data_IF_514900718209
#
_entry.id   IF_514900718209
#
_cell.length_a   1.000
_cell.length_b   1.000
_cell.length_c   1.000
_cell.angle_alpha   90.00
_cell.angle_beta   90.00
_cell.angle_gamma   90.00
#
_symmetry.space_group_name_H-M   'P 1'
#
loop_
_entity.id
_entity.type
_entity.pdbx_description
1 polymer ?
#
# COMPACT_ATOMS: atom_id res chain seq x y z
N UNK A 1 68.61 -7.38 -7.73
CA UNK A 1 67.34 -8.41 -7.76
C UNK A 1 66.02 -7.17 -7.43
N UNK A 2 65.22 -6.72 -8.10
CA UNK A 2 64.28 -5.97 -7.67
C UNK A 2 62.96 -6.48 -7.43
N UNK A 3 62.38 -6.79 -6.48
CA UNK A 3 61.41 -7.44 -5.76
C UNK A 3 60.18 -6.73 -6.18
N UNK A 4 58.97 -6.54 -7.41
CA UNK A 4 57.95 -5.63 -7.86
C UNK A 4 56.92 -6.40 -7.29
N UNK A 5 56.16 -6.27 -6.16
CA UNK A 5 55.22 -6.90 -5.58
C UNK A 5 54.27 -5.89 -5.02
N UNK A 6 53.00 -6.24 -5.83
CA UNK A 6 51.24 -5.55 -5.48
C UNK A 6 51.46 -4.23 -6.25
N UNK A 7 50.24 -3.80 -7.27
CA UNK A 7 49.14 -3.38 -7.53
C UNK A 7 47.87 -4.25 -8.28
N UNK A 8 47.49 -4.41 -6.98
CA UNK A 8 46.18 -5.36 -7.28
C UNK A 8 45.29 -5.14 -5.80
N UNK A 9 44.85 -4.22 -5.61
CA UNK A 9 43.96 -3.65 -4.30
C UNK A 9 43.48 -2.67 -4.57
N UNK A 10 42.61 -2.24 -5.56
CA UNK A 10 41.97 -0.84 -5.78
C UNK A 10 40.91 -1.38 -6.29
N UNK A 11 40.06 -2.12 -6.14
CA UNK A 11 38.29 -2.60 -7.00
C UNK A 11 37.34 -3.35 -5.89
N UNK A 12 37.32 -2.88 -4.91
CA UNK A 12 36.82 -3.79 -4.03
C UNK A 12 34.94 -2.80 -3.34
N UNK A 13 35.06 -1.56 -3.38
CA UNK A 13 34.56 -0.80 -2.78
C UNK A 13 33.38 -0.13 -3.26
N UNK A 14 32.78 -0.31 -4.08
CA UNK A 14 31.42 -0.20 -4.71
C UNK A 14 30.40 -0.60 -5.16
N UNK A 15 30.45 -2.09 -4.55
CA UNK A 15 29.23 -2.98 -4.76
C UNK A 15 28.05 -2.72 -3.49
N UNK A 16 28.90 -2.37 -2.28
CA UNK A 16 27.99 -2.19 -1.15
C UNK A 16 26.42 -1.62 -0.88
N UNK A 17 26.54 -0.67 -1.64
CA UNK A 17 25.78 0.58 -1.32
C UNK A 17 24.48 0.11 -2.59
N UNK A 18 24.97 -0.62 -3.24
CA UNK A 18 23.37 -0.79 -4.50
C UNK A 18 23.13 -2.31 -3.93
N UNK A 19 23.76 -3.21 -3.71
CA UNK A 19 23.13 -4.53 -2.61
C UNK A 19 22.24 -4.02 -1.43
N UNK A 20 22.48 -2.85 -0.59
CA UNK A 20 21.65 -2.20 0.68
C UNK A 20 20.52 -1.79 0.30
N UNK A 21 20.73 -0.98 -1.42
CA UNK A 21 19.46 -0.77 -1.62
C UNK A 21 18.17 -1.76 -2.33
N UNK A 22 19.05 -2.70 -3.24
CA UNK A 22 18.07 -3.65 -3.41
C UNK A 22 17.30 -4.47 -2.60
N UNK A 23 17.75 -4.73 -1.37
CA UNK A 23 17.69 -5.46 -0.24
C UNK A 23 16.67 -4.18 0.33
N UNK A 24 15.88 -3.02 0.35
CA UNK A 24 15.72 -2.45 0.96
C UNK A 24 14.57 -1.97 0.28
N UNK A 25 14.79 -2.52 -1.32
CA UNK A 25 13.44 -2.10 -1.93
C UNK A 25 12.89 -3.43 -2.13
N UNK A 26 13.42 -4.73 -2.27
CA UNK A 26 12.52 -5.81 -1.82
C UNK A 26 12.42 -6.56 -0.54
N UNK A 27 12.19 -5.32 0.22
CA UNK A 27 11.69 -5.65 1.88
C UNK A 27 10.60 -6.36 1.93
N UNK A 28 10.57 -7.27 2.55
CA UNK A 28 9.14 -8.06 3.14
C UNK A 28 9.39 -9.03 4.49
N UNK A 29 8.37 -8.93 5.43
CA UNK A 29 7.98 -9.59 6.45
C UNK A 29 6.72 -10.22 6.66
N UNK A 30 6.46 -11.06 7.72
CA UNK A 30 5.92 -11.57 8.09
C UNK A 30 4.89 -12.05 9.43
N UNK A 31 3.93 -11.78 9.60
CA UNK A 31 3.23 -12.01 10.93
C UNK A 31 1.71 -12.09 10.46
N UNK A 32 1.39 -13.53 10.50
CA UNK A 32 0.36 -14.14 10.72
C UNK A 32 -0.86 -14.16 11.25
N UNK A 33 -0.31 -13.44 13.37
CA UNK A 33 -1.18 -12.63 14.22
C UNK A 33 -1.96 -11.94 13.61
N UNK A 34 -1.33 -10.69 13.12
CA UNK A 34 -1.71 -9.38 12.50
C UNK A 34 -2.61 -9.58 11.31
N UNK A 35 -3.85 -8.61 11.68
CA UNK A 35 -5.06 -8.71 10.31
C UNK A 35 -3.97 -7.45 9.29
N UNK A 36 -3.03 -7.27 8.75
CA UNK A 36 -2.68 -6.55 7.68
C UNK A 36 -1.82 -7.12 6.85
N UNK A 37 -1.97 -6.81 5.75
CA UNK A 37 -1.49 -6.93 4.27
C UNK A 37 -0.89 -6.35 3.50
N UNK A 38 0.24 -5.81 3.02
CA UNK A 38 0.85 -4.56 2.54
C UNK A 38 1.92 -5.22 1.54
N UNK A 39 1.61 -4.08 0.11
CA UNK A 39 2.08 -4.51 -0.98
C UNK A 39 2.03 -3.20 -1.96
N UNK A 40 3.85 -3.46 -2.81
CA UNK A 40 3.37 -2.69 -3.59
C UNK A 40 2.35 -2.95 -5.04
N UNK A 41 1.90 -1.82 -5.46
CA UNK A 41 0.74 -2.39 -6.05
C UNK A 41 0.99 -1.29 -7.37
N UNK A 42 0.55 -1.68 -8.84
CA UNK A 42 0.31 -0.96 -9.94
C UNK A 42 -1.38 -0.84 -9.95
N UNK A 43 -1.43 0.45 -10.11
CA UNK A 43 -3.48 0.46 -10.54
C UNK A 43 -3.50 -0.09 -11.95
N UNK A 44 -4.80 -0.90 -11.61
CA UNK A 44 -5.21 -1.54 -12.81
C UNK A 44 -6.90 0.05 -12.99
N UNK A 45 -7.92 -0.38 -11.65
CA UNK A 45 -8.90 0.67 -11.73
C UNK A 45 -8.86 0.89 -9.94
N UNK A 46 -9.83 2.16 -10.05
CA UNK A 46 -10.37 2.62 -8.76
C UNK A 46 -11.92 2.88 -9.45
N UNK A 47 -12.75 2.51 -8.91
CA UNK A 47 -14.30 2.36 -9.42
C UNK A 47 -15.29 2.80 -8.36
N UNK A 48 -16.19 3.89 -8.83
CA UNK A 48 -16.55 4.62 -7.44
C UNK A 48 -18.52 3.78 -7.65
N UNK A 49 -18.81 3.22 -6.37
CA UNK A 49 -19.48 2.23 -6.35
C UNK A 49 -21.40 3.59 -6.37
N UNK A 50 -21.38 4.14 -7.23
CA UNK A 50 -22.73 5.26 -7.05
C UNK A 50 -23.63 4.60 -6.37
N UNK A 51 -23.79 4.81 -5.43
CA UNK A 51 -25.21 4.36 -4.33
C UNK A 51 -25.11 5.16 -3.28
N UNK A 52 -25.02 6.53 -2.88
CA UNK A 52 -25.07 6.74 -2.16
C UNK A 52 -25.75 7.92 -1.18
N UNK A 53 -27.02 7.57 -2.27
CA UNK A 53 -28.37 8.70 -1.49
C UNK A 53 -29.32 7.75 -1.55
N UNK A 54 -29.75 7.50 -0.35
CA UNK A 54 -31.46 6.95 -0.19
C UNK A 54 -32.25 7.62 -0.01
N UNK A 55 -33.92 7.76 -0.85
CA UNK A 55 -34.65 9.07 -0.93
C UNK A 55 -36.10 8.21 -0.20
N UNK A 56 -35.90 8.80 1.41
CA UNK A 56 -37.22 7.94 1.89
C UNK A 56 -38.13 8.87 2.71
N UNK A 57 -39.28 8.45 3.02
CA UNK A 57 -40.41 9.39 3.60
C UNK A 57 -40.50 9.36 4.98
N UNK A 58 -40.19 10.86 5.50
CA UNK A 58 -40.67 10.71 7.19
C UNK A 58 -42.09 10.26 7.52
N UNK A 59 -41.92 9.34 8.51
CA UNK A 59 -43.37 8.72 8.89
C UNK A 59 -44.25 9.87 9.66
N UNK A 60 -43.81 10.23 10.34
CA UNK A 60 -44.71 11.73 10.78
C UNK A 60 -44.75 12.98 10.02
N UNK A 61 -44.05 13.51 9.24
CA UNK A 61 -44.17 14.37 8.81
C UNK A 61 -44.80 14.38 7.21
N UNK A 62 -44.20 12.83 6.53
CA UNK A 62 -44.20 12.63 5.06
C UNK A 62 -43.61 13.46 4.01
N UNK A 63 -42.88 14.56 4.92
CA UNK A 63 -41.49 15.07 4.30
C UNK A 63 -40.52 13.90 3.42
N UNK A 64 -39.79 14.37 2.55
CA UNK A 64 -38.75 13.68 1.56
C UNK A 64 -37.58 14.21 3.08
N UNK A 65 -36.81 12.60 3.34
CA UNK A 65 -35.57 12.62 4.13
C UNK A 65 -34.73 11.84 3.07
N UNK A 66 -33.76 12.72 2.69
CA UNK A 66 -32.33 12.33 1.81
C UNK A 66 -31.02 11.60 2.83
N UNK A 67 -31.09 9.91 2.76
CA UNK A 67 -30.20 9.99 3.97
C UNK A 67 -28.74 9.62 2.87
N UNK A 68 -28.01 10.30 3.11
CA UNK A 68 -26.78 10.31 2.08
C UNK A 68 -25.74 9.41 3.07
N UNK A 69 -25.17 7.78 2.58
CA UNK A 69 -23.85 7.33 3.42
C UNK A 69 -22.71 8.58 2.84
N UNK A 70 -22.14 8.74 4.18
CA UNK A 70 -20.86 9.64 3.71
C UNK A 70 -20.21 8.96 3.69
N UNK A 71 -19.98 7.93 3.45
CA UNK A 71 -18.53 6.73 3.02
C UNK A 71 -19.15 6.56 1.43
N UNK A 72 -18.55 7.33 0.32
CA UNK A 72 -18.44 6.20 -1.01
C UNK A 72 -17.70 5.28 -0.53
N UNK A 73 -17.94 4.33 -1.71
CA UNK A 73 -17.43 3.13 -1.87
C UNK A 73 -16.62 2.58 -2.98
N UNK A 74 -15.55 2.39 -3.22
CA UNK A 74 -14.72 2.14 -4.32
C UNK A 74 -14.75 0.64 -4.71
N UNK A 75 -14.57 -0.18 -5.73
CA UNK A 75 -13.89 -1.14 -6.15
C UNK A 75 -12.51 -0.92 -6.46
N UNK A 76 -11.70 -0.77 -6.26
CA UNK A 76 -10.22 -0.78 -6.47
C UNK A 76 -9.58 -2.32 -7.13
N UNK A 77 -8.62 -2.15 -7.97
CA UNK A 77 -7.95 -3.41 -8.63
C UNK A 77 -6.54 -2.90 -8.88
N UNK A 78 -5.54 -3.67 -8.54
CA UNK A 78 -4.67 -3.50 -8.58
C UNK A 78 -3.52 -4.51 -9.12
N UNK A 79 -2.31 -4.41 -9.67
CA UNK A 79 -1.47 -5.41 -9.71
C UNK A 79 -0.55 -5.65 -8.63
N UNK A 80 -0.08 -6.64 -7.85
CA UNK A 80 1.04 -6.70 -6.80
C UNK A 80 2.16 -6.86 -7.61
N UNK A 81 2.90 -6.05 -7.80
CA UNK A 81 4.37 -5.64 -7.75
C UNK A 81 5.26 -6.47 -6.81
N UNK A 82 4.99 -6.36 -6.10
CA UNK A 82 5.79 -7.24 -4.40
C UNK A 82 5.33 -6.74 -3.32
N UNK A 83 4.63 -8.02 -2.64
CA UNK A 83 4.41 -8.42 -1.43
C UNK A 83 5.35 -7.70 -0.37
N UNK A 84 5.20 -7.08 0.98
CA UNK A 84 5.68 -6.55 1.54
C UNK A 84 5.43 -6.83 3.08
N UNK A 85 4.53 -6.98 3.36
CA UNK A 85 3.95 -8.15 4.69
C UNK A 85 2.58 -9.07 4.45
N UNK A 86 2.76 -9.86 5.03
CA UNK A 86 1.88 -10.77 4.57
C UNK A 86 1.37 -11.14 3.41
N UNK A 87 1.52 -12.25 2.62
CA UNK A 87 1.96 -12.56 1.18
C UNK A 87 0.54 -13.00 0.79
N UNK A 88 0.22 -11.75 -0.34
CA UNK A 88 -1.10 -11.83 -0.92
C UNK A 88 -0.54 -13.25 -2.45
N UNK A 89 -1.34 -14.42 -3.01
CA UNK A 89 -0.72 -15.58 -3.55
C UNK A 89 -1.19 -14.67 -4.83
N UNK A 90 -1.76 -13.89 -5.24
CA UNK A 90 -2.74 -13.89 -6.67
C UNK A 90 -1.16 -12.42 -7.23
N UNK A 91 -1.37 -12.42 -8.57
CA UNK A 91 -0.46 -11.89 -9.35
C UNK A 91 -1.50 -10.47 -9.75
N UNK A 92 -3.02 -10.00 -8.94
CA UNK A 92 -3.56 -9.42 -8.86
C UNK A 92 -4.74 -9.06 -7.52
N UNK A 93 -5.24 -8.08 -7.17
CA UNK A 93 -5.75 -8.11 -6.31
C UNK A 93 -7.32 -6.91 -6.26
N UNK A 94 -8.63 -7.25 -6.12
CA UNK A 94 -9.93 -6.26 -5.78
C UNK A 94 -9.90 -6.39 -4.12
N UNK A 95 -9.96 -5.01 -4.13
CA UNK A 95 -10.11 -4.61 -2.84
C UNK A 95 -11.14 -3.47 -2.89
N UNK A 96 -11.86 -3.18 -1.40
CA UNK A 96 -12.64 -2.14 -0.74
C UNK A 96 -11.80 -1.05 -0.48
N UNK A 97 -12.05 0.03 -0.94
CA UNK A 97 -11.93 1.27 -0.04
C UNK A 97 -13.20 2.55 0.42
N UNK A 98 -13.04 3.39 1.50
CA UNK A 98 -14.29 3.92 1.88
C UNK A 98 -13.30 5.10 1.88
N UNK A 99 -14.29 6.63 1.40
CA UNK A 99 -13.93 7.48 1.28
C UNK A 99 -14.63 8.67 2.17
N UNK A 100 -14.46 9.35 2.93
CA UNK A 100 -15.50 10.49 3.71
C UNK A 100 -15.57 11.43 2.40
N UNK A 101 -14.74 12.11 1.57
CA UNK A 101 -14.40 13.24 1.09
C UNK A 101 -14.26 13.66 -0.26
N UNK A 102 -14.58 12.21 -0.50
CA UNK A 102 -14.66 11.72 -2.12
C UNK A 102 -14.05 10.53 -2.44
N UNK A 103 -13.46 11.30 -3.26
CA UNK A 103 -12.23 9.53 -4.02
C UNK A 103 -10.87 9.54 -3.30
N UNK A 104 -10.44 8.41 -3.08
CA UNK A 104 -8.90 8.14 -2.42
C UNK A 104 -7.97 8.58 -2.84
N UNK A 105 -7.45 9.30 -2.70
CA UNK A 105 -6.11 9.71 -2.74
C UNK A 105 -4.81 8.60 -3.38
N UNK A 106 -4.93 7.73 -3.55
CA UNK A 106 -3.97 6.86 -3.83
C UNK A 106 -4.71 6.61 -5.10
N UNK A 107 -5.49 7.20 -5.81
CA UNK A 107 -6.28 6.87 -6.96
C UNK A 107 -5.45 7.36 -7.83
N UNK A 108 -4.77 8.77 -7.71
CA UNK A 108 -3.94 9.65 -8.46
C UNK A 108 -2.53 8.95 -8.63
N UNK A 109 -2.34 8.08 -8.41
CA UNK A 109 -0.97 7.21 -8.45
C UNK A 109 -0.95 6.11 -9.29
N UNK A 110 0.24 5.71 -10.24
CA UNK A 110 0.39 4.45 -11.10
C UNK A 110 0.91 3.37 -9.99
N UNK A 111 1.48 3.86 -8.99
CA UNK A 111 2.66 2.89 -7.92
C UNK A 111 2.23 3.34 -6.89
N UNK A 112 2.01 2.89 -5.82
CA UNK A 112 1.85 2.86 -4.32
C UNK A 112 1.78 2.09 -3.13
N UNK A 113 2.25 1.76 -2.44
CA UNK A 113 2.46 0.73 -1.24
C UNK A 113 0.89 1.06 -0.68
N UNK A 114 -0.01 -0.38 -0.59
CA UNK A 114 -0.93 -0.22 -0.15
C UNK A 114 -0.76 -1.17 1.56
N UNK A 115 -2.33 -0.66 2.08
CA UNK A 115 -2.50 -1.43 3.49
C UNK A 115 -3.83 -1.87 3.31
N UNK A 116 -3.89 -3.14 3.50
CA UNK A 116 -4.91 -3.98 3.99
C UNK A 116 -5.62 -4.40 4.84
N UNK A 117 -6.62 -4.47 5.32
CA UNK A 117 -7.17 -5.99 6.25
C UNK A 117 -7.96 -6.53 5.41
N UNK A 118 -7.99 -8.19 6.34
CA UNK A 118 -8.85 -9.03 5.37
C UNK A 118 -9.59 -9.75 6.51
N UNK A 119 -10.81 -9.71 6.09
CA UNK A 119 -12.20 -10.48 7.04
C UNK A 119 -12.56 -12.03 6.68
N UNK A 120 -13.29 -12.12 7.58
CA UNK A 120 -13.30 -14.29 7.85
C UNK A 120 -13.90 -14.54 6.53
N UNK A 121 -14.80 -14.04 5.71
CA UNK A 121 -15.32 -14.30 4.42
C UNK A 121 -13.87 -14.09 3.44
N UNK A 122 -12.52 -13.69 3.43
CA UNK A 122 -11.56 -13.95 2.77
C UNK A 122 -11.50 -11.75 1.85
N UNK A 123 -12.55 -11.20 2.13
CA UNK A 123 -12.70 -9.86 1.64
C UNK A 123 -11.51 -8.88 2.39
N UNK A 124 -10.65 -8.18 0.97
CA UNK A 124 -10.01 -7.23 1.40
C UNK A 124 -10.42 -5.84 1.42
N UNK A 125 -10.25 -5.31 2.90
CA UNK A 125 -10.18 -3.66 2.65
C UNK A 125 -9.55 -2.87 2.87
N UNK A 126 -8.84 -1.76 2.30
CA UNK A 126 -8.02 -0.55 2.51
C UNK A 126 -8.57 -0.04 4.11
N UNK A 127 -6.45 0.33 5.02
CA UNK A 127 -6.97 0.41 5.45
C UNK A 127 -7.03 2.41 5.58
N UNK A 128 -8.29 2.55 5.95
CA UNK A 128 -8.31 3.91 5.12
C UNK A 128 -7.42 5.33 5.64
N UNK A 129 -7.34 5.78 4.27
CA UNK A 129 -6.30 6.63 4.39
C UNK A 129 -4.69 6.40 4.30
N UNK A 130 -4.38 4.84 4.48
CA UNK A 130 -3.06 4.53 4.83
C UNK A 130 -2.26 4.05 3.50
N UNK A 131 -1.54 4.83 2.92
CA UNK A 131 -0.92 4.48 1.94
C UNK A 131 0.46 5.50 1.79
N UNK A 132 1.20 5.06 0.78
CA UNK A 132 2.32 5.90 0.51
C UNK A 132 2.65 5.90 -1.30
N UNK A 133 2.61 7.34 -1.52
CA UNK A 133 2.52 7.38 -3.32
C UNK A 133 4.07 7.05 -3.32
N UNK A 134 4.26 6.01 -4.63
CA UNK A 134 5.80 5.46 -5.34
C UNK A 134 6.20 6.19 -6.32
N UNK A 135 7.62 6.47 -6.25
CA UNK A 135 8.11 5.98 -8.16
C UNK A 135 8.72 4.54 -8.40
N UNK A 136 8.76 4.65 -9.66
CA UNK A 136 9.61 3.34 -10.22
C UNK A 136 11.24 3.80 -10.53
N UNK A 137 12.40 3.04 -9.99
CA UNK A 137 13.59 3.09 -10.02
C UNK A 137 14.31 2.26 -11.04
N UNK A 138 15.38 2.23 -11.02
CA UNK A 138 16.16 0.83 -11.90
C UNK A 138 16.62 0.06 -10.67
N UNK A 139 15.87 0.33 -9.70
CA UNK A 139 16.83 -0.65 -8.43
C UNK A 139 15.24 -1.41 -7.87
N UNK A 140 13.81 -1.05 -8.63
CA UNK A 140 12.19 -1.22 -7.51
C UNK A 140 12.23 0.10 -7.38
N UNK A 141 10.92 -0.05 -6.18
CA UNK A 141 10.41 1.13 -5.79
C UNK A 141 11.10 2.00 -4.73
N UNK A 142 10.48 3.47 -4.33
CA UNK A 142 10.53 4.07 -3.37
C UNK A 142 9.51 5.09 -3.27
N UNK A 143 9.08 5.62 -2.43
CA UNK A 143 8.31 6.96 -1.82
C UNK A 143 8.74 7.83 -2.58
N UNK A 144 8.08 9.03 -3.00
CA UNK A 144 8.08 10.32 -4.12
C UNK A 144 9.21 10.81 -3.09
N UNK A 145 8.74 10.43 -1.74
CA UNK A 145 9.96 11.73 -1.27
C UNK A 145 11.17 10.90 -0.63
N UNK A 146 11.44 10.14 -1.07
CA UNK A 146 12.69 9.09 -1.80
C UNK A 146 12.85 8.27 -0.52
N UNK A 147 12.01 8.29 0.57
CA UNK A 147 12.15 6.65 1.51
C UNK A 147 12.07 5.31 1.06
N UNK A 148 12.89 4.55 1.57
CA UNK A 148 12.77 3.07 1.26
C UNK A 148 11.36 2.44 1.80
N UNK A 149 11.40 1.18 0.46
CA UNK A 149 9.48 0.65 0.72
C UNK A 149 9.51 0.32 2.57
N UNK A 150 10.93 -0.37 3.00
CA UNK A 150 11.29 -0.33 4.60
C UNK A 150 11.04 0.28 5.63
N UNK A 151 11.24 1.70 5.26
CA UNK A 151 11.07 2.92 6.01
C UNK A 151 9.74 3.43 5.96
N UNK A 152 9.14 3.42 5.23
CA UNK A 152 7.64 3.82 4.77
C UNK A 152 6.59 3.24 5.55
N UNK A 153 7.05 1.63 5.08
CA UNK A 153 6.25 0.65 5.77
C UNK A 153 6.53 0.38 7.52
N UNK A 154 7.53 0.59 7.98
CA UNK A 154 8.08 0.54 9.31
C UNK A 154 7.60 1.42 10.06
N UNK A 155 6.85 2.98 9.46
CA UNK A 155 6.84 4.18 10.20
C UNK A 155 5.48 3.35 10.38
N UNK A 156 4.39 3.52 9.37
CA UNK A 156 3.44 3.06 9.48
C UNK A 156 2.81 2.53 10.47
N UNK A 157 3.40 0.74 10.25
CA UNK A 157 3.43 -0.04 10.92
C UNK A 157 3.03 0.81 12.51
N UNK A 158 4.03 0.72 13.07
CA UNK A 158 4.91 1.70 14.03
C UNK A 158 4.01 2.86 14.70
N UNK A 159 3.07 3.53 14.20
CA UNK A 159 2.34 4.39 14.41
C UNK A 159 0.87 4.30 13.70
N UNK A 160 0.43 4.30 12.84
CA UNK A 160 -0.65 5.23 12.29
C UNK A 160 -1.63 3.57 11.62
N UNK A 161 -0.93 2.36 11.65
CA UNK A 161 -1.81 0.95 11.50
C UNK A 161 -1.53 0.64 12.99
N UNK A 162 -0.39 0.62 13.80
CA UNK A 162 -0.33 0.51 15.44
C UNK A 162 -1.65 -0.31 16.17
N UNK A 163 -2.64 0.26 16.28
CA UNK A 163 -3.92 0.31 16.80
C UNK A 163 -4.76 -0.03 16.23
N UNK A 164 -4.83 -0.51 14.73
CA UNK A 164 -5.53 -0.71 13.96
C UNK A 164 -5.53 -2.24 13.58
N UNK A 165 -3.96 -2.92 14.08
CA UNK A 165 -3.74 -4.32 13.22
C UNK A 165 -3.65 -5.55 14.81
N UNK A 166 -4.01 -5.00 15.94
CA UNK A 166 -3.82 -5.44 17.33
C UNK A 166 -5.24 -5.50 17.72
N UNK A 167 -6.38 -6.81 16.75
CA UNK A 167 -7.24 -7.11 17.46
C UNK A 167 -7.56 -8.91 17.63
#
# INVERSE_FOLDING_TARGET
MKVRILLLALMFFWGCNSQKQIAESNFYQEDKNLNLYAFVGKKISVEEILNNKQKIKDPNSNDSIIIINMDEVFICKYQILQNVFNKISKDAIEFEAYDHYGSPDFKNYEYVLLYLSKDTAGKFTHMKYQFDALKATNKGFKGINGKSIRKLFLNKKNTTLKERISF
#
